data_IF_610575286314
#
_entry.id   IF_610575286314
#
_cell.length_a   1.000
_cell.length_b   1.000
_cell.length_c   1.000
_cell.angle_alpha   90.00
_cell.angle_beta   90.00
_cell.angle_gamma   90.00
#
_symmetry.space_group_name_H-M   'P 1'
#
loop_
_entity.id
_entity.type
_entity.pdbx_description
1 polymer ?
#
# COMPACT_ATOMS: atom_id res chain seq x y z
N UNK A 1 5.94 4.47 7.77
CA UNK A 1 6.44 3.43 7.45
C UNK A 1 5.24 1.83 6.88
N UNK A 2 5.03 1.34 8.10
CA UNK A 2 4.19 0.51 8.31
C UNK A 2 2.55 0.31 7.16
N UNK A 3 2.14 1.52 7.12
CA UNK A 3 0.96 1.60 5.80
C UNK A 3 1.63 1.52 4.85
N UNK A 4 2.54 2.00 4.38
CA UNK A 4 3.42 2.23 2.89
C UNK A 4 3.52 0.89 2.23
N UNK A 5 4.29 0.14 3.43
CA UNK A 5 4.92 -0.83 2.89
C UNK A 5 3.57 -2.24 2.33
N UNK A 6 2.76 -2.25 3.26
CA UNK A 6 1.52 -2.95 3.12
C UNK A 6 0.67 -2.21 1.79
N UNK A 7 0.53 -0.80 1.56
CA UNK A 7 0.06 -0.50 -0.24
C UNK A 7 1.07 -1.22 -1.05
N UNK A 8 2.60 -1.31 -0.62
CA UNK A 8 3.34 -1.73 -2.02
C UNK A 8 2.74 -3.53 -1.82
N UNK A 9 2.65 -4.13 -0.73
CA UNK A 9 2.29 -5.10 -0.95
C UNK A 9 1.01 -5.34 -1.78
N UNK A 10 0.02 -4.61 -1.83
CA UNK A 10 -1.08 -4.72 -2.43
C UNK A 10 -0.85 -4.48 -3.73
N UNK A 11 -0.23 -3.65 -4.66
CA UNK A 11 0.02 -3.09 -5.55
C UNK A 11 0.45 -4.36 -6.51
N UNK A 12 1.27 -5.41 -5.92
CA UNK A 12 1.85 -6.25 -6.48
C UNK A 12 1.00 -7.46 -6.53
N UNK A 13 -0.50 -7.40 -6.13
CA UNK A 13 -1.13 -8.69 -5.31
C UNK A 13 -1.71 -9.20 -6.55
N UNK A 14 -1.83 -10.56 -7.08
CA UNK A 14 -2.16 -10.65 -8.42
C UNK A 14 -4.07 -10.42 -8.74
N UNK A 15 -3.84 -10.08 -10.30
CA UNK A 15 -5.66 -9.72 -10.50
C UNK A 15 -6.33 -10.73 -10.10
N UNK A 16 -6.23 -11.63 -10.34
CA UNK A 16 -7.19 -13.19 -10.07
C UNK A 16 -7.46 -13.50 -8.60
N UNK A 17 -7.17 -12.26 -7.43
CA UNK A 17 -7.16 -12.28 -6.02
C UNK A 17 -8.16 -10.98 -6.22
N UNK A 18 -9.19 -11.29 -5.31
CA UNK A 18 -10.00 -10.35 -4.97
C UNK A 18 -9.57 -9.03 -4.09
N UNK A 19 -9.71 -7.72 -4.07
CA UNK A 19 -9.27 -6.64 -3.71
C UNK A 19 -9.60 -6.80 -2.05
N UNK A 20 -9.13 -6.28 -1.36
CA UNK A 20 -9.53 -6.38 0.04
C UNK A 20 -9.93 -5.35 0.56
N UNK A 21 -10.91 -5.30 1.31
CA UNK A 21 -12.05 -4.64 1.95
C UNK A 21 -10.98 -3.66 2.88
N UNK A 22 -11.89 -2.20 2.86
CA UNK A 22 -11.03 -1.24 3.43
C UNK A 22 -10.21 -0.74 3.12
N UNK A 23 -8.75 -1.38 2.08
CA UNK A 23 -7.57 -0.61 1.30
C UNK A 23 -7.75 0.72 1.34
N UNK A 24 -8.94 1.10 1.12
CA UNK A 24 -9.29 2.50 0.92
C UNK A 24 -8.60 3.36 2.35
N UNK A 25 -8.66 2.69 3.37
CA UNK A 25 -8.33 3.39 4.94
C UNK A 25 -6.40 3.60 4.79
N UNK A 26 -5.70 2.82 4.29
CA UNK A 26 -4.45 2.68 4.23
C UNK A 26 -3.66 3.85 3.47
N UNK A 27 -4.77 4.66 2.22
CA UNK A 27 -4.03 5.58 2.06
C UNK A 27 -4.71 6.83 2.75
N UNK A 28 -6.15 6.92 3.60
CA UNK A 28 -6.39 7.95 4.12
C UNK A 28 -5.22 7.74 5.69
N UNK A 29 -5.22 6.92 6.47
CA UNK A 29 -4.18 7.22 6.77
C UNK A 29 -3.10 7.49 6.70
N UNK A 30 -2.06 7.43 5.46
CA UNK A 30 -0.96 8.15 4.90
C UNK A 30 -1.02 9.50 4.49
N UNK A 31 -2.44 9.51 3.88
CA UNK A 31 -3.02 11.41 3.70
C UNK A 31 -2.28 12.20 5.00
N UNK A 32 -3.56 11.67 5.79
CA UNK A 32 -3.10 11.77 7.37
C UNK A 32 -1.89 12.07 8.14
N UNK A 33 -1.08 10.90 7.70
CA UNK A 33 0.36 11.34 8.43
C UNK A 33 1.29 12.34 7.91
N UNK A 34 1.30 12.40 6.10
CA UNK A 34 2.06 13.06 5.54
C UNK A 34 1.90 14.78 5.99
N UNK A 35 0.60 14.83 6.51
CA UNK A 35 0.37 16.18 7.10
C UNK A 35 0.68 16.57 8.18
N UNK A 36 1.35 15.96 8.89
CA UNK A 36 2.32 16.00 10.38
C UNK A 36 3.64 16.02 10.16
N UNK A 37 4.33 16.64 10.84
CA UNK A 37 5.98 16.70 10.84
C UNK A 37 6.35 15.55 11.16
N UNK A 38 6.37 15.08 11.95
CA UNK A 38 6.85 13.08 12.13
C UNK A 38 6.52 12.56 11.18
N UNK A 39 5.68 12.55 10.15
CA UNK A 39 5.24 12.06 8.90
C UNK A 39 5.96 12.47 7.68
N UNK A 40 6.29 13.42 7.83
CA UNK A 40 6.92 14.07 6.47
C UNK A 40 8.36 13.47 7.16
N UNK A 41 8.91 13.74 8.50
CA UNK A 41 10.47 13.14 8.38
C UNK A 41 10.18 11.73 8.34
N UNK A 42 9.40 10.50 8.96
CA UNK A 42 9.34 9.39 8.30
C UNK A 42 9.48 9.23 6.99
N UNK A 43 9.05 9.72 5.97
CA UNK A 43 8.73 10.02 4.34
C UNK A 43 10.14 10.11 3.94
N UNK A 44 10.63 10.98 4.51
CA UNK A 44 12.44 11.04 4.31
C UNK A 44 13.70 10.58 4.85
N UNK A 45 12.96 9.39 5.61
CA UNK A 45 14.30 8.12 6.53
C UNK A 45 13.44 6.62 5.91
N UNK A 46 14.78 6.74 4.32
CA UNK A 46 14.66 5.91 4.31
C UNK A 46 15.05 4.05 4.57
N UNK A 47 16.04 4.53 5.42
CA UNK A 47 16.65 3.25 6.66
C UNK A 47 15.48 3.00 7.31
N UNK A 48 14.58 3.44 8.03
CA UNK A 48 13.52 3.14 8.48
C UNK A 48 12.45 2.46 7.53
N UNK A 49 12.08 2.61 6.36
CA UNK A 49 11.53 2.02 5.46
C UNK A 49 12.21 0.68 5.34
N UNK A 50 13.40 0.60 4.89
CA UNK A 50 14.51 -0.73 4.96
C UNK A 50 14.01 -1.73 6.11
N UNK A 51 14.03 -0.73 6.90
CA UNK A 51 13.73 -1.98 8.52
C UNK A 51 12.49 -2.27 8.76
N UNK A 52 11.24 -1.82 8.26
CA UNK A 52 9.95 -1.79 8.28
C UNK A 52 10.00 -3.32 7.05
N UNK A 53 10.52 -2.73 5.98
CA UNK A 53 10.43 -4.05 5.10
C UNK A 53 10.83 -5.40 5.38
N UNK A 54 12.28 -5.49 5.69
CA UNK A 54 12.64 -6.50 5.95
C UNK A 54 11.93 -7.26 7.13
N UNK A 55 11.52 -6.68 8.31
CA UNK A 55 10.39 -7.21 9.30
C UNK A 55 9.49 -7.71 9.07
N UNK A 56 8.97 -7.02 7.90
CA UNK A 56 7.50 -7.59 7.21
C UNK A 56 7.44 -9.01 6.53
N UNK A 57 8.89 -8.80 5.72
CA UNK A 57 9.16 -9.96 4.68
C UNK A 57 9.08 -11.15 5.52
N UNK A 58 9.70 -11.23 6.82
CA UNK A 58 9.63 -12.17 8.25
C UNK A 58 8.49 -12.69 8.17
N UNK A 59 7.23 -11.59 8.67
CA UNK A 59 6.13 -12.50 9.26
C UNK A 59 5.09 -12.03 8.44
N UNK A 60 5.45 -12.35 7.18
CA UNK A 60 4.01 -11.43 5.80
C UNK A 60 4.80 -12.06 4.87
N UNK A 61 5.00 -13.34 4.71
CA UNK A 61 5.41 -14.27 3.72
C UNK A 61 4.42 -14.19 2.29
N UNK A 62 4.15 -13.48 1.55
CA UNK A 62 3.56 -13.95 0.14
C UNK A 62 4.54 -13.33 -0.72
N UNK A 63 4.53 -14.67 -1.46
CA UNK A 63 5.83 -14.08 -2.51
C UNK A 63 5.08 -13.37 -3.69
N UNK A 64 3.82 -12.29 -3.47
CA UNK A 64 3.79 -11.27 -4.36
C UNK A 64 4.01 -10.02 -3.12
N UNK A 65 4.01 -10.07 -2.17
CA UNK A 65 4.25 -8.69 -1.55
C UNK A 65 5.51 -7.88 -1.90
N UNK A 66 6.17 -8.42 -2.88
CA UNK A 66 7.70 -7.94 -2.90
C UNK A 66 8.32 -7.06 -2.15
N UNK A 67 8.36 -7.61 -1.28
CA UNK A 67 8.75 -6.14 0.04
C UNK A 67 10.61 -6.34 -0.10
N UNK A 68 11.09 -6.74 -0.77
CA UNK A 68 12.65 -6.73 -1.27
C UNK A 68 12.89 -5.06 -2.00
N UNK A 69 11.39 -4.98 -2.95
CA UNK A 69 11.40 -3.71 -4.09
C UNK A 69 10.66 -2.79 -3.04
N UNK A 70 10.98 -2.95 -1.94
CA UNK A 70 9.75 -1.57 -0.98
C UNK A 70 10.89 -0.88 -0.76
N UNK A 71 11.43 0.38 -1.79
CA UNK A 71 12.92 0.77 -1.66
C UNK A 71 12.51 2.16 -2.67
N UNK A 72 13.38 3.12 -2.50
CA UNK A 72 13.10 4.19 -2.96
C UNK A 72 13.43 4.26 -4.75
N UNK A 73 12.35 5.02 -5.37
CA UNK A 73 12.68 4.43 -6.86
C UNK A 73 11.68 3.22 -6.94
N UNK A 74 11.72 2.51 -6.51
CA UNK A 74 11.04 1.35 -6.98
C UNK A 74 9.56 1.17 -5.95
N UNK A 75 9.63 1.97 -5.46
CA UNK A 75 8.41 2.15 -4.44
C UNK A 75 6.80 2.42 -4.99
N UNK A 76 6.24 1.23 -5.14
CA UNK A 76 4.44 1.15 -5.62
C UNK A 76 4.12 1.32 -4.97
N UNK A 77 2.70 2.55 -4.89
CA UNK A 77 1.62 2.77 -4.04
C UNK A 77 0.29 2.45 -4.64
N UNK A 78 0.13 3.26 -5.66
CA UNK A 78 -1.15 2.94 -6.73
C UNK A 78 -1.28 1.73 -7.19
N UNK A 79 -2.11 0.98 -7.36
CA UNK A 79 -2.67 -0.32 -7.25
C UNK A 79 -2.39 -0.47 -9.12
N UNK A 80 -2.32 -1.64 -9.81
CA UNK A 80 -2.53 -1.33 -11.37
C UNK A 80 -3.23 -0.76 -11.93
N UNK A 81 -3.68 -0.45 -13.32
CA UNK A 81 -4.97 0.24 -14.07
C UNK A 81 -6.30 -0.22 -13.87
N UNK A 82 -6.24 -1.77 -13.86
CA UNK A 82 -7.43 -3.21 -13.76
C UNK A 82 -7.97 -2.80 -12.58
N UNK A 83 -7.16 -2.67 -11.50
CA UNK A 83 -7.83 -2.76 -10.13
C UNK A 83 -8.17 -1.10 -9.87
N UNK A 84 -7.58 -0.12 -10.29
CA UNK A 84 -8.39 1.14 -10.09
C UNK A 84 -9.58 1.34 -11.28
N UNK A 85 -9.79 0.97 -11.90
CA UNK A 85 -11.20 0.63 -12.78
C UNK A 85 -12.13 -0.34 -12.04
N UNK A 86 -11.91 -1.20 -12.01
CA UNK A 86 -12.58 -1.85 -10.63
C UNK A 86 -13.15 -1.30 -9.25
N UNK A 87 -12.37 -0.18 -8.90
CA UNK A 87 -12.34 1.11 -7.87
C UNK A 87 -13.04 2.19 -8.06
N UNK A 88 -13.56 2.42 -9.52
CA UNK A 88 -14.91 3.64 -10.52
C UNK A 88 -15.66 2.64 -10.01
N UNK A 89 -16.63 3.89 -9.61
CA UNK A 89 -18.24 3.42 -9.18
C UNK A 89 -18.63 3.04 -10.57
N UNK A 90 -18.75 1.81 -10.37
CA UNK A 90 -19.95 0.59 -11.57
C UNK A 90 -20.94 0.83 -10.44
N UNK A 91 -21.39 1.99 -10.70
CA UNK A 91 -23.29 2.19 -10.23
C UNK A 91 -22.77 2.22 -8.72
N UNK A 92 -23.36 3.08 -8.03
CA UNK A 92 -24.21 2.77 -6.82
C UNK A 92 -25.22 2.49 -6.73
N UNK A 93 -25.38 0.93 -6.70
CA UNK A 93 -26.44 0.08 -6.80
C UNK A 93 -27.30 0.64 -5.55
N UNK A 94 -28.02 1.53 -5.74
CA UNK A 94 -29.15 2.20 -4.66
C UNK A 94 -29.90 0.87 -4.36
N UNK A 95 -29.32 0.14 -2.98
CA UNK A 95 -29.96 -1.06 -2.20
C UNK A 95 -30.64 -0.13 -1.48
N UNK A 96 -32.16 -0.20 -1.35
CA UNK A 96 -33.45 0.34 -0.64
C UNK A 96 -32.65 0.59 0.92
#
# INVERSE_FOLDING_TARGET
MGKITALHAEAHRPEETPTPQYLSRHYYDIAMLLDTEDGKGAALDFELLEQVAKHKAVFFRSSWASYDTARPGTLQLVPSEMRLRTCAPTTVACRR
#
